data_IF_451398799704
#
_entry.id   IF_451398799704
#
_cell.length_a   1.000
_cell.length_b   1.000
_cell.length_c   1.000
_cell.angle_alpha   90.00
_cell.angle_beta   90.00
_cell.angle_gamma   90.00
#
_symmetry.space_group_name_H-M   'P 1'
#
loop_
_entity.id
_entity.type
_entity.pdbx_description
1 polymer ?
#
# COMPACT_ATOMS: atom_id res chain seq x y z
N UNK A 1 -13.52 59.80 -20.40
CA UNK A 1 -13.81 60.44 -18.82
C UNK A 1 -14.45 59.22 -18.34
N UNK A 2 -13.99 58.36 -17.36
CA UNK A 2 -14.41 57.58 -16.62
C UNK A 2 -13.72 56.29 -16.29
N UNK A 3 -12.91 56.08 -15.52
CA UNK A 3 -11.37 55.40 -15.69
C UNK A 3 -12.43 54.00 -14.69
N UNK A 4 -11.98 52.75 -14.42
CA UNK A 4 -12.24 51.99 -13.51
C UNK A 4 -11.40 51.57 -12.79
N UNK A 5 -12.19 51.81 -11.30
CA UNK A 5 -11.20 51.01 -9.72
C UNK A 5 -11.38 49.41 -10.02
N UNK A 6 -10.40 48.81 -10.37
CA UNK A 6 -10.09 47.56 -9.89
C UNK A 6 -8.70 47.58 -8.88
N UNK A 7 -9.04 47.60 -7.36
CA UNK A 7 -8.34 47.40 -6.25
C UNK A 7 -7.87 45.91 -6.40
N UNK A 8 -7.04 46.07 -6.47
CA UNK A 8 -5.88 44.85 -6.53
C UNK A 8 -5.80 44.36 -4.84
N UNK A 9 -6.72 43.32 -4.49
CA UNK A 9 -6.24 42.60 -3.86
C UNK A 9 -4.91 41.80 -3.26
N UNK A 10 -3.59 41.89 -3.02
CA UNK A 10 -2.43 41.23 -2.73
C UNK A 10 -3.19 40.09 -2.29
N UNK A 11 -2.95 38.94 -2.69
CA UNK A 11 -2.86 37.84 -1.90
C UNK A 11 -1.49 37.50 -0.75
N UNK A 12 -1.26 37.11 0.47
CA UNK A 12 -0.11 36.94 1.00
C UNK A 12 0.59 35.67 0.52
N UNK A 13 1.53 35.62 -0.24
CA UNK A 13 2.33 34.45 -0.44
C UNK A 13 3.55 34.48 0.48
N UNK A 14 3.69 33.68 0.21
CA UNK A 14 5.49 33.04 0.67
C UNK A 14 5.69 33.50 1.90
N UNK A 15 5.72 32.51 2.48
CA UNK A 15 6.60 32.18 3.85
C UNK A 15 7.83 31.66 3.28
N UNK A 16 8.54 32.78 2.66
CA UNK A 16 10.20 31.67 2.75
C UNK A 16 10.85 31.26 3.58
N UNK A 17 10.89 30.02 2.90
CA UNK A 17 11.84 29.22 4.48
C UNK A 17 13.30 29.68 5.08
N UNK A 18 12.89 30.34 6.32
CA UNK A 18 13.92 30.55 7.05
C UNK A 18 14.62 29.29 7.57
N UNK A 19 16.41 29.53 7.24
CA UNK A 19 17.01 28.90 7.81
C UNK A 19 17.17 28.80 9.00
N UNK A 20 16.92 27.97 10.06
CA UNK A 20 17.01 27.35 11.27
C UNK A 20 18.75 27.94 11.32
N UNK A 21 18.92 29.07 12.37
CA UNK A 21 19.74 29.54 13.21
C UNK A 21 19.93 28.85 14.43
N UNK A 22 21.21 27.88 14.24
CA UNK A 22 21.40 27.15 15.88
C UNK A 22 21.61 27.75 17.15
N UNK A 23 20.36 27.82 17.41
CA UNK A 23 19.68 28.64 18.62
C UNK A 23 18.05 28.50 19.16
N UNK A 24 17.56 28.45 18.12
CA UNK A 24 15.85 28.60 18.61
C UNK A 24 15.41 26.91 19.05
N UNK A 25 14.37 27.34 19.72
CA UNK A 25 13.72 26.03 21.08
C UNK A 25 13.53 24.77 19.82
N UNK A 26 14.56 24.00 20.19
CA UNK A 26 13.96 22.37 19.93
C UNK A 26 12.36 22.18 20.51
N UNK A 27 11.35 22.25 19.65
CA UNK A 27 10.14 21.78 19.57
C UNK A 27 10.51 20.17 20.27
N UNK A 28 10.05 20.29 21.83
CA UNK A 28 10.58 19.50 22.51
C UNK A 28 9.84 17.85 22.28
N UNK A 29 9.85 16.90 22.35
CA UNK A 29 9.25 15.36 22.51
C UNK A 29 8.05 15.21 23.28
N UNK A 30 8.00 16.48 24.06
CA UNK A 30 6.81 16.91 24.88
C UNK A 30 5.49 17.32 24.12
N UNK A 31 6.04 18.29 22.95
CA UNK A 31 4.62 18.79 22.20
C UNK A 31 4.20 17.77 21.11
N UNK A 32 5.10 16.88 20.58
CA UNK A 32 4.26 15.99 20.45
C UNK A 32 3.55 14.76 20.82
N UNK A 33 3.73 14.55 22.07
CA UNK A 33 3.36 13.72 23.42
C UNK A 33 2.11 13.90 23.77
N UNK A 34 2.69 15.60 23.98
CA UNK A 34 0.95 16.89 24.31
C UNK A 34 -0.34 16.64 23.25
N UNK A 35 0.54 16.71 21.92
CA UNK A 35 -0.64 16.80 20.54
C UNK A 35 -1.22 15.08 20.94
N UNK A 36 -0.67 14.11 21.07
CA UNK A 36 -1.00 12.63 21.37
C UNK A 36 -2.16 12.70 22.43
N UNK A 37 -1.69 13.41 24.00
CA UNK A 37 -2.45 13.47 25.11
C UNK A 37 -3.66 14.56 24.55
N UNK A 38 -3.91 15.54 24.30
CA UNK A 38 -4.85 16.61 23.49
C UNK A 38 -5.63 15.56 22.83
N UNK A 39 -5.29 14.63 22.45
CA UNK A 39 -6.50 13.76 21.50
C UNK A 39 -7.21 12.85 22.76
N UNK A 40 -6.92 12.94 24.01
CA UNK A 40 -7.60 12.57 25.06
C UNK A 40 -8.88 12.87 25.83
N UNK A 41 -8.48 14.33 25.67
CA UNK A 41 -9.25 15.27 25.89
C UNK A 41 -10.20 16.26 24.90
N UNK A 42 -10.29 15.76 23.70
CA UNK A 42 -10.57 16.68 22.69
C UNK A 42 -11.97 15.29 22.24
N UNK A 43 -12.57 14.50 22.56
CA UNK A 43 -13.79 13.47 22.44
C UNK A 43 -14.72 14.39 22.92
N UNK A 44 -14.78 15.90 23.41
CA UNK A 44 -16.07 16.64 23.78
C UNK A 44 -15.92 17.69 23.03
N UNK A 45 -15.31 18.17 21.99
CA UNK A 45 -15.87 19.27 21.16
C UNK A 45 -15.90 19.09 19.81
N UNK A 46 -16.49 19.17 19.61
CA UNK A 46 -16.36 19.29 17.73
C UNK A 46 -15.70 20.39 17.29
N UNK A 47 -14.65 20.89 17.65
CA UNK A 47 -13.99 21.88 16.73
C UNK A 47 -13.03 21.07 16.11
N UNK A 48 -13.13 21.23 14.54
CA UNK A 48 -12.23 20.72 13.31
C UNK A 48 -11.34 21.28 13.59
N UNK A 49 -10.23 20.26 14.24
CA UNK A 49 -8.99 20.37 14.32
C UNK A 49 -8.40 20.36 12.39
N UNK A 50 -7.63 21.41 11.84
CA UNK A 50 -7.61 21.61 10.27
C UNK A 50 -6.44 20.18 10.07
N UNK A 51 -6.74 19.63 8.79
CA UNK A 51 -6.09 18.95 8.26
C UNK A 51 -4.62 18.73 7.78
N UNK A 52 -3.71 18.20 8.55
CA UNK A 52 -2.38 18.46 8.68
C UNK A 52 -1.67 17.30 7.57
N UNK A 53 -1.07 18.18 7.01
CA UNK A 53 0.01 17.22 5.95
C UNK A 53 2.13 17.18 6.46
N UNK A 54 2.39 16.47 7.30
CA UNK A 54 3.64 16.24 7.81
C UNK A 54 4.59 15.57 6.64
N UNK A 55 5.58 15.97 6.80
CA UNK A 55 6.94 15.39 6.07
C UNK A 55 8.06 15.11 7.22
N UNK A 56 8.85 13.74 7.14
CA UNK A 56 9.66 13.62 7.41
C UNK A 56 10.75 12.83 6.73
N UNK A 57 11.82 13.34 6.55
CA UNK A 57 12.64 12.55 5.51
C UNK A 57 13.74 12.58 6.37
N UNK A 58 14.73 11.24 5.94
CA UNK A 58 16.18 11.21 7.64
C UNK A 58 17.23 11.95 6.41
N UNK A 59 17.24 12.41 5.25
CA UNK A 59 18.31 13.27 4.69
C UNK A 59 17.67 14.70 5.15
N UNK A 60 16.90 15.29 5.94
CA UNK A 60 17.21 16.63 6.65
C UNK A 60 17.95 16.48 8.03
N UNK A 61 18.90 15.25 7.92
CA UNK A 61 19.86 15.57 9.10
C UNK A 61 20.89 15.32 8.04
N UNK A 62 21.97 15.83 9.28
CA UNK A 62 23.49 14.69 8.70
C UNK A 62 23.46 12.99 8.50
N UNK A 63 23.94 12.45 8.45
CA UNK A 63 24.28 11.25 7.48
C UNK A 63 24.24 9.98 8.72
N UNK A 64 25.12 10.27 9.72
CA UNK A 64 25.58 10.18 10.77
C UNK A 64 24.64 10.39 11.88
N UNK A 65 23.57 10.95 12.04
CA UNK A 65 22.17 11.42 13.17
C UNK A 65 20.70 10.50 12.13
N UNK A 66 20.80 10.59 10.73
CA UNK A 66 19.68 9.89 10.52
C UNK A 66 18.72 8.73 11.22
N UNK A 67 19.71 8.27 11.70
CA UNK A 67 19.17 6.92 11.85
C UNK A 67 18.45 7.11 13.58
N UNK A 68 18.98 8.02 14.80
CA UNK A 68 18.35 8.08 15.75
C UNK A 68 17.45 9.49 15.51
N UNK A 69 17.56 10.71 14.39
CA UNK A 69 16.24 10.79 14.16
C UNK A 69 15.04 10.35 13.84
N UNK A 70 15.20 9.36 12.81
CA UNK A 70 13.94 8.43 12.41
C UNK A 70 13.45 8.11 13.84
N UNK A 71 14.22 7.05 14.19
CA UNK A 71 13.77 6.64 15.49
C UNK A 71 13.13 7.63 16.63
N UNK A 72 13.11 8.59 16.67
CA UNK A 72 12.91 9.75 17.70
C UNK A 72 11.34 10.25 17.18
N UNK A 73 11.23 10.78 15.66
CA UNK A 73 10.48 10.97 14.88
C UNK A 73 8.65 10.13 14.53
N UNK A 74 10.12 9.49 13.55
CA UNK A 74 8.87 8.17 12.74
C UNK A 74 8.18 7.03 13.99
N UNK A 75 9.13 6.04 14.84
CA UNK A 75 8.49 5.07 15.81
C UNK A 75 9.27 5.45 17.06
N UNK A 76 8.82 6.21 17.40
CA UNK A 76 8.90 6.95 19.05
C UNK A 76 8.48 5.81 20.05
N UNK A 77 7.35 4.80 19.43
CA UNK A 77 6.95 3.28 20.38
C UNK A 77 7.64 2.76 20.36
N UNK A 78 8.52 2.34 19.52
CA UNK A 78 8.99 1.17 19.09
C UNK A 78 10.81 1.53 19.39
N UNK A 79 11.67 0.83 19.75
CA UNK A 79 12.67 -0.06 19.56
C UNK A 79 13.27 0.06 18.23
N UNK A 80 14.14 0.93 17.16
CA UNK A 80 14.68 0.62 16.29
C UNK A 80 16.26 0.03 16.59
N UNK A 81 16.72 -0.54 15.21
CA UNK A 81 18.38 -1.19 15.37
C UNK A 81 18.46 -1.67 14.06
N UNK A 82 19.43 -0.84 13.72
CA UNK A 82 20.02 -0.57 12.64
C UNK A 82 20.49 -2.44 12.02
N UNK A 83 19.82 -2.62 10.64
CA UNK A 83 20.89 -4.17 10.11
C UNK A 83 22.32 -3.51 9.89
N UNK A 84 22.05 -2.37 8.99
CA UNK A 84 23.68 -1.98 8.56
C UNK A 84 24.29 -0.94 9.03
N UNK A 85 24.72 -1.00 10.27
CA UNK A 85 25.32 0.10 11.10
C UNK A 85 26.36 1.09 10.35
N UNK A 86 26.91 1.07 9.13
CA UNK A 86 27.91 1.73 8.57
C UNK A 86 27.49 2.39 6.92
N UNK A 87 25.57 1.67 6.85
CA UNK A 87 24.98 2.76 5.74
C UNK A 87 23.77 3.55 6.57
N UNK A 88 23.99 4.85 6.00
CA UNK A 88 23.47 6.09 6.44
C UNK A 88 21.89 5.28 5.77
N UNK A 89 20.47 5.64 7.09
CA UNK A 89 19.22 5.68 6.61
C UNK A 89 18.85 6.27 5.54
N UNK A 90 18.09 5.77 4.61
CA UNK A 90 17.34 6.64 3.55
C UNK A 90 16.06 6.38 4.05
N UNK A 91 14.91 7.10 4.56
CA UNK A 91 13.99 6.85 5.34
C UNK A 91 12.54 8.05 4.70
N UNK A 92 11.72 8.11 4.13
CA UNK A 92 10.51 8.97 4.33
C UNK A 92 9.21 8.67 4.56
N UNK A 93 8.80 9.36 5.40
CA UNK A 93 6.91 9.32 5.86
C UNK A 93 6.08 10.58 5.72
N UNK A 94 5.75 10.48 5.30
CA UNK A 94 4.30 11.22 4.60
C UNK A 94 3.32 11.11 5.58
N UNK A 95 2.38 12.01 6.26
CA UNK A 95 1.44 12.08 7.43
C UNK A 95 0.21 12.75 7.07
N UNK A 96 -0.50 12.59 7.07
CA UNK A 96 -1.82 12.97 6.58
C UNK A 96 -2.61 12.54 7.96
N UNK A 97 -3.33 13.87 8.65
CA UNK A 97 -3.71 13.60 10.15
C UNK A 97 -4.53 14.84 10.13
N UNK A 98 -5.91 14.00 10.73
CA UNK A 98 -7.47 15.11 10.95
C UNK A 98 -8.05 14.32 11.79
N UNK A 99 -8.28 15.28 13.00
CA UNK A 99 -8.96 14.53 14.07
C UNK A 99 -8.59 13.13 15.16
N UNK A 100 -8.90 12.09 14.84
CA UNK A 100 -8.42 11.13 15.30
C UNK A 100 -8.15 10.33 14.50
N UNK A 101 -7.73 10.58 13.41
CA UNK A 101 -7.45 9.58 12.23
C UNK A 101 -6.11 10.36 11.95
N UNK A 102 -5.49 9.23 11.26
CA UNK A 102 -4.16 9.73 11.02
C UNK A 102 -3.65 8.49 9.42
N UNK A 103 -3.56 8.83 8.72
CA UNK A 103 -2.76 7.92 7.06
C UNK A 103 -1.36 8.64 7.23
N UNK A 104 -0.68 7.15 6.31
CA UNK A 104 0.58 7.54 6.61
C UNK A 104 1.14 6.97 5.22
N UNK A 105 1.82 7.18 4.62
CA UNK A 105 3.21 6.54 3.62
C UNK A 105 4.26 6.38 3.73
N UNK A 106 5.01 5.27 4.00
CA UNK A 106 6.10 5.16 4.20
C UNK A 106 7.22 4.51 3.43
N UNK A 107 8.38 5.18 3.14
CA UNK A 107 9.38 4.12 2.73
C UNK A 107 11.05 4.06 3.76
N UNK A 108 11.29 3.09 3.67
CA UNK A 108 12.97 2.73 4.24
C UNK A 108 13.88 1.99 3.61
N UNK A 109 15.34 2.22 4.23
CA UNK A 109 15.82 1.25 4.61
C UNK A 109 15.75 -0.20 5.26
N UNK A 110 16.68 -1.06 5.23
CA UNK A 110 16.26 -2.17 6.24
C UNK A 110 16.50 -2.03 7.40
N UNK A 111 15.73 -1.73 8.52
CA UNK A 111 15.67 -2.20 9.97
C UNK A 111 14.95 -2.81 10.59
N UNK A 112 15.70 -3.64 12.46
CA UNK A 112 14.50 -4.06 13.21
C UNK A 112 13.69 -3.05 13.51
N UNK A 113 12.47 -3.42 13.83
CA UNK A 113 11.84 -2.85 15.15
C UNK A 113 11.33 -3.89 16.07
N UNK A 114 11.60 -3.29 17.23
CA UNK A 114 11.39 -4.26 18.34
C UNK A 114 10.24 -3.60 19.52
N UNK A 115 9.32 -4.26 20.26
CA UNK A 115 8.61 -3.52 21.49
C UNK A 115 9.62 -2.60 21.89
N UNK A 116 8.88 -1.54 22.75
CA UNK A 116 9.61 -0.98 23.73
C UNK A 116 8.45 -0.68 24.89
N UNK A 117 7.98 -2.13 25.80
CA UNK A 117 6.92 -1.43 26.74
C UNK A 117 6.75 -0.25 27.50
N UNK A 118 8.20 0.09 28.33
CA UNK A 118 7.94 0.89 28.73
C UNK A 118 7.41 2.68 27.84
N UNK A 119 7.76 2.63 26.89
CA UNK A 119 7.24 3.50 25.76
C UNK A 119 5.79 3.56 25.21
N UNK A 120 5.38 2.37 24.80
CA UNK A 120 3.98 1.74 25.03
C UNK A 120 3.23 2.41 25.52
N UNK A 121 3.69 2.51 26.82
CA UNK A 121 2.32 2.28 28.05
C UNK A 121 1.43 4.12 27.83
N UNK A 122 2.34 4.76 27.04
CA UNK A 122 2.14 6.45 27.06
C UNK A 122 1.69 6.34 25.58
N UNK A 123 1.92 5.25 24.27
CA UNK A 123 0.81 5.44 23.73
C UNK A 123 -0.37 5.44 23.34
N UNK A 124 -0.94 6.06 21.99
CA UNK A 124 -2.48 6.50 21.74
C UNK A 124 -2.99 4.98 22.15
N UNK A 125 -4.14 4.66 21.76
CA UNK A 125 -4.84 3.52 21.81
C UNK A 125 -5.31 3.26 20.46
N UNK A 126 -4.75 2.83 19.79
CA UNK A 126 -4.33 2.93 18.39
C UNK A 126 -4.35 1.45 17.35
N UNK A 127 -4.85 1.42 16.39
CA UNK A 127 -5.11 -0.22 15.98
C UNK A 127 -4.39 0.35 14.15
N UNK A 128 -3.19 -0.18 13.35
CA UNK A 128 -3.01 0.15 11.92
C UNK A 128 -3.30 -1.21 11.31
N UNK A 129 -4.20 -0.20 10.39
CA UNK A 129 -4.54 -1.24 8.71
C UNK A 129 -3.45 -0.67 7.68
N UNK A 130 -2.72 -1.65 7.12
CA UNK A 130 -1.25 -1.46 6.92
C UNK A 130 -1.27 -2.24 5.30
N UNK A 131 -0.89 -1.39 4.67
CA UNK A 131 -0.74 -2.24 3.19
C UNK A 131 0.93 -2.10 2.43
N UNK A 132 1.55 -3.44 2.63
CA UNK A 132 2.47 -3.47 1.69
C UNK A 132 3.01 -2.87 0.49
N UNK A 133 3.47 -2.37 -0.14
CA UNK A 133 3.50 -1.89 -1.63
C UNK A 133 4.34 -2.39 -2.13
N UNK A 134 6.06 -2.26 -1.06
CA UNK A 134 7.02 -2.93 -2.33
C UNK A 134 8.06 -3.09 -0.86
N UNK A 135 8.64 -4.17 -0.95
CA UNK A 135 10.17 -4.97 -0.30
C UNK A 135 8.91 -6.07 1.03
N UNK A 136 9.62 -5.92 1.70
CA UNK A 136 8.53 -7.27 2.84
C UNK A 136 9.01 -6.70 4.35
N UNK A 137 8.23 -7.13 5.04
CA UNK A 137 8.38 -7.01 6.36
C UNK A 137 7.67 -8.73 7.21
N UNK A 138 8.77 -8.99 7.69
CA UNK A 138 9.25 -10.14 8.30
C UNK A 138 8.53 -9.89 10.15
N UNK A 139 7.45 -10.68 10.43
CA UNK A 139 6.78 -10.20 11.61
C UNK A 139 7.28 -11.41 12.69
N UNK A 140 8.24 -11.28 13.73
CA UNK A 140 8.15 -12.89 14.60
C UNK A 140 7.09 -12.26 15.78
N UNK A 141 6.44 -12.97 16.17
CA UNK A 141 5.16 -12.55 16.72
C UNK A 141 5.00 -14.18 18.11
N UNK A 142 5.80 -15.05 17.78
CA UNK A 142 5.25 -16.68 18.26
C UNK A 142 6.85 -17.46 17.92
N UNK A 143 7.39 -18.63 18.74
CA UNK A 143 8.27 -19.51 18.60
C UNK A 143 7.60 -19.84 17.52
N UNK A 144 8.92 -20.12 16.07
CA UNK A 144 8.38 -20.40 15.31
C UNK A 144 8.46 -20.02 13.49
N UNK A 145 8.25 -20.03 12.57
CA UNK A 145 9.05 -19.31 11.56
C UNK A 145 8.18 -17.82 11.52
N UNK A 146 8.71 -17.12 11.31
CA UNK A 146 8.72 -15.59 10.96
C UNK A 146 7.66 -15.56 10.06
N UNK A 147 6.51 -14.87 10.15
CA UNK A 147 4.95 -14.70 9.37
C UNK A 147 6.12 -13.34 8.15
N UNK A 148 6.03 -13.66 7.12
CA UNK A 148 6.34 -12.73 5.84
C UNK A 148 5.28 -12.41 5.52
N UNK A 149 5.32 -10.71 5.65
CA UNK A 149 4.50 -9.84 4.58
C UNK A 149 4.74 -9.26 3.32
N UNK A 150 4.31 -9.26 2.41
CA UNK A 150 4.93 -8.71 0.98
C UNK A 150 4.08 -8.19 0.65
N UNK A 151 4.06 -7.45 -0.78
CA UNK A 151 3.62 -6.34 -1.70
C UNK A 151 2.15 -6.81 -2.23
N UNK A 152 1.05 -5.86 -1.73
CA UNK A 152 -0.11 -6.09 -2.05
C UNK A 152 -1.09 -6.88 -0.51
N UNK A 153 -0.40 -7.26 0.31
CA UNK A 153 -0.68 -7.52 1.71
C UNK A 153 -1.36 -6.59 2.68
N UNK A 154 -2.47 -6.94 3.05
CA UNK A 154 -3.24 -6.16 3.86
C UNK A 154 -3.33 -6.64 5.41
N UNK A 155 -2.59 -6.06 6.16
CA UNK A 155 -2.57 -6.32 7.78
C UNK A 155 -3.14 -5.42 8.89
N UNK A 156 -4.29 -6.21 9.80
CA UNK A 156 -4.33 -5.14 10.87
C UNK A 156 -3.45 -5.65 12.02
N UNK A 157 -3.17 -4.17 12.57
CA UNK A 157 -1.73 -4.22 13.54
C UNK A 157 -2.42 -3.20 14.83
N UNK A 158 -2.00 -4.34 15.88
CA UNK A 158 -2.05 -3.89 17.56
C UNK A 158 -0.83 -3.49 17.64
N UNK A 159 -0.46 -2.38 17.55
CA UNK A 159 0.77 -1.68 18.13
C UNK A 159 1.01 -2.15 19.90
N UNK A 160 0.03 -2.39 20.74
CA UNK A 160 -0.02 -2.88 22.09
C UNK A 160 0.04 -4.18 21.96
N UNK A 161 0.49 -5.16 20.98
CA UNK A 161 0.60 -6.42 21.11
C UNK A 161 1.97 -7.06 20.60
N UNK A 162 2.66 -7.81 21.57
CA UNK A 162 3.92 -8.12 21.16
C UNK A 162 4.01 -8.65 19.96
N UNK A 163 5.29 -8.52 19.51
CA UNK A 163 5.79 -8.70 18.18
C UNK A 163 7.52 -7.64 17.34
N UNK A 164 8.10 -8.29 17.05
CA UNK A 164 9.36 -7.57 16.58
C UNK A 164 8.59 -7.66 14.97
N UNK A 165 9.13 -6.75 14.16
CA UNK A 165 9.36 -6.66 12.89
C UNK A 165 10.56 -6.30 12.34
N UNK A 166 11.07 -6.92 10.89
CA UNK A 166 12.20 -6.83 10.01
C UNK A 166 11.64 -6.05 8.96
N UNK A 167 12.35 -5.04 8.59
CA UNK A 167 11.87 -4.07 7.59
C UNK A 167 13.04 -4.60 6.65
N UNK A 168 12.39 -4.78 5.14
CA UNK A 168 13.45 -4.95 4.04
C UNK A 168 14.00 -3.85 3.49
N UNK A 169 15.03 -3.78 2.75
CA UNK A 169 15.65 -2.11 2.50
C UNK A 169 14.60 -1.72 1.50
N UNK A 170 14.00 -1.07 0.58
CA UNK A 170 13.68 -0.17 -0.14
C UNK A 170 11.79 -0.95 0.07
N UNK A 171 11.43 -1.15 1.24
CA UNK A 171 10.03 -1.75 1.93
C UNK A 171 9.28 -0.26 1.79
N UNK A 172 7.99 -0.24 1.24
CA UNK A 172 6.69 0.98 1.05
C UNK A 172 5.22 0.46 1.58
N UNK A 173 5.10 1.12 2.74
CA UNK A 173 4.04 0.90 3.66
C UNK A 173 3.29 2.06 3.13
N UNK A 174 1.49 1.82 2.91
CA UNK A 174 0.56 2.82 3.18
C UNK A 174 -0.17 2.28 4.48
N UNK A 175 -0.40 3.41 4.90
CA UNK A 175 -1.07 2.64 6.75
C UNK A 175 -2.48 3.75 6.73
N UNK A 176 -3.60 3.11 7.69
CA UNK A 176 -4.66 4.14 8.36
C UNK A 176 -4.28 3.87 9.76
N UNK A 177 -4.04 4.39 10.50
CA UNK A 177 -4.35 4.61 12.02
C UNK A 177 -5.42 4.83 12.31
N UNK A 178 -6.15 3.91 13.16
CA UNK A 178 -7.55 4.04 13.77
C UNK A 178 -7.31 4.03 15.48
N UNK A 179 -8.99 4.92 15.75
CA UNK A 179 -8.82 4.65 17.54
C UNK A 179 -9.22 3.11 17.55
N UNK A 180 -8.82 2.44 18.70
CA UNK A 180 -9.02 0.94 18.85
C UNK A 180 -10.32 0.62 19.05
N UNK A 181 -11.18 1.79 19.72
CA UNK A 181 -12.29 1.50 19.90
C UNK A 181 -13.86 1.79 19.00
N UNK A 182 -13.04 2.59 17.74
CA UNK A 182 -13.35 2.52 16.54
C UNK A 182 -13.77 1.46 16.07
N UNK A 183 -12.05 0.11 16.04
CA UNK A 183 -11.67 -1.02 15.36
C UNK A 183 -12.51 -1.86 16.31
N UNK A 184 -12.62 -2.02 17.31
CA UNK A 184 -13.27 -3.21 18.14
C UNK A 184 -15.21 -2.95 17.99
N UNK A 185 -15.51 -1.81 18.01
CA UNK A 185 -16.82 -1.82 17.54
C UNK A 185 -17.07 -2.03 16.13
N UNK A 186 -16.33 -1.88 15.22
CA UNK A 186 -16.45 -2.37 13.77
C UNK A 186 -16.69 -3.11 13.54
N UNK A 187 -15.38 -4.28 14.21
CA UNK A 187 -15.46 -5.59 14.55
C UNK A 187 -16.27 -6.55 14.86
N UNK A 188 -16.71 -6.40 16.34
CA UNK A 188 -17.56 -6.47 17.12
C UNK A 188 -16.93 -7.35 18.27
N UNK A 189 -15.68 -7.66 18.20
CA UNK A 189 -14.68 -8.26 19.13
C UNK A 189 -13.07 -7.95 19.07
N UNK A 190 -12.64 -8.47 20.34
CA UNK A 190 -11.21 -7.83 20.59
C UNK A 190 -10.27 -7.66 19.49
N UNK A 191 -9.67 -7.16 18.61
CA UNK A 191 -8.89 -7.29 17.53
C UNK A 191 -7.17 -8.24 18.12
N UNK A 192 -6.98 -8.88 16.76
CA UNK A 192 -5.55 -9.65 16.89
C UNK A 192 -4.92 -9.43 15.65
N UNK A 193 -3.11 -9.38 16.06
CA UNK A 193 -2.85 -9.07 14.39
C UNK A 193 -3.01 -10.32 13.96
N UNK A 194 -3.50 -9.85 12.64
CA UNK A 194 -4.12 -10.23 11.49
C UNK A 194 -3.80 -9.43 9.99
N UNK A 195 -3.44 -10.72 9.21
CA UNK A 195 -3.53 -10.42 7.15
C UNK A 195 -5.27 -10.61 7.05
N UNK A 196 -5.77 -9.83 6.40
CA UNK A 196 -6.83 -9.70 6.06
C UNK A 196 -6.67 -9.92 4.58
N UNK A 197 -7.15 -11.39 4.16
CA UNK A 197 -6.86 -11.82 2.76
C UNK A 197 -8.33 -11.27 2.09
N UNK A 198 -8.90 -11.25 0.66
CA UNK A 198 -10.06 -10.87 0.12
C UNK A 198 -10.95 -11.85 0.27
N UNK A 199 -10.34 -13.41 0.76
CA UNK A 199 -11.53 -14.44 1.17
C UNK A 199 -12.46 -14.03 2.74
N UNK A 200 -11.70 -13.03 3.27
CA UNK A 200 -12.05 -12.99 4.78
C UNK A 200 -12.98 -11.53 4.59
N UNK A 201 -12.53 -10.98 3.55
CA UNK A 201 -12.96 -9.39 3.46
C UNK A 201 -13.75 -9.38 2.02
N UNK A 202 -14.34 -9.09 1.46
CA UNK A 202 -15.00 -8.53 0.35
C UNK A 202 -14.71 -7.17 0.13
N UNK A 203 -14.20 -6.40 0.90
CA UNK A 203 -13.98 -5.01 1.00
C UNK A 203 -12.43 -4.85 0.59
N UNK A 204 -11.38 -6.40 0.82
CA UNK A 204 -10.29 -5.44 1.07
C UNK A 204 -9.30 -5.33 -0.01
N UNK A 205 -10.00 -5.65 -1.37
CA UNK A 205 -9.42 -5.05 -2.57
C UNK A 205 -9.44 -3.57 -2.72
N UNK A 206 -10.60 -3.23 -2.54
CA UNK A 206 -11.05 -1.89 -2.30
C UNK A 206 -10.24 -1.01 -1.70
N UNK A 207 -10.36 -1.50 -0.13
CA UNK A 207 -9.66 -0.52 0.77
C UNK A 207 -8.14 -0.80 0.38
N UNK A 208 -7.61 -1.86 -0.13
CA UNK A 208 -6.12 -1.69 -0.91
C UNK A 208 -6.17 -1.02 -1.91
N UNK A 209 -6.74 -0.32 -3.01
CA UNK A 209 -6.44 0.30 -3.94
C UNK A 209 -6.26 1.53 -2.99
N UNK A 210 -7.68 1.86 -2.43
CA UNK A 210 -7.97 3.60 -1.87
C UNK A 210 -6.49 3.62 -0.69
N UNK A 211 -5.43 2.64 -0.02
CA UNK A 211 -4.74 2.72 0.44
C UNK A 211 -3.64 3.16 -0.69
N UNK A 212 -3.71 2.86 -1.33
CA UNK A 212 -2.73 2.64 -2.37
C UNK A 212 -2.71 4.24 -2.80
N UNK A 213 -3.81 4.27 -3.23
CA UNK A 213 -3.98 5.94 -4.28
C UNK A 213 -3.90 7.06 -3.65
N UNK A 214 -4.51 6.78 -2.34
CA UNK A 214 -4.17 8.14 -1.06
C UNK A 214 -2.39 8.40 -1.05
N UNK A 215 -1.38 7.01 -0.62
CA UNK A 215 -0.47 7.56 -0.78
C UNK A 215 0.19 8.10 -1.64
N UNK A 216 -0.21 7.65 -3.33
CA UNK A 216 0.47 7.83 -4.35
C UNK A 216 0.22 9.77 -4.43
N UNK A 217 -1.06 10.07 -3.91
CA UNK A 217 -1.64 11.73 -3.82
C UNK A 217 -0.93 12.50 -2.84
N UNK A 218 -0.32 11.69 -1.99
CA UNK A 218 0.41 12.59 -0.80
C UNK A 218 1.68 12.40 -1.31
N UNK A 219 1.96 12.25 -2.28
CA UNK A 219 3.31 12.31 -3.27
C UNK A 219 3.53 14.31 -3.76
N UNK A 220 2.01 14.34 -4.49
CA UNK A 220 1.66 15.55 -5.22
C UNK A 220 0.57 16.35 -4.33
N UNK A 221 1.52 17.36 -3.32
CA UNK A 221 0.38 17.66 -2.19
C UNK A 221 -0.07 18.91 -2.59
N UNK A 222 -0.04 19.46 -3.88
CA UNK A 222 -0.09 21.00 -4.82
C UNK A 222 -1.54 20.54 -5.49
N UNK A 223 -2.09 19.48 -5.65
CA UNK A 223 -3.52 18.68 -6.18
C UNK A 223 -4.29 18.79 -5.27
N UNK A 224 -4.38 18.64 -3.91
CA UNK A 224 -5.33 19.47 -2.89
C UNK A 224 -5.25 20.15 -2.10
N UNK A 225 -6.39 20.36 -2.30
CA UNK A 225 -6.37 21.67 -0.55
C UNK A 225 -6.78 20.86 0.54
N UNK A 226 -6.86 21.38 2.03
CA UNK A 226 -6.64 20.87 3.02
C UNK A 226 -7.70 20.08 3.54
N UNK A 227 -9.27 20.71 2.61
CA UNK A 227 -10.55 20.30 2.52
C UNK A 227 -10.99 19.18 2.16
N UNK A 228 -9.97 19.04 0.75
CA UNK A 228 -10.19 17.55 0.22
C UNK A 228 -9.36 16.47 0.40
N UNK A 229 -8.08 16.64 1.30
CA UNK A 229 -7.38 16.04 1.65
C UNK A 229 -7.62 14.83 2.95
N UNK A 230 -8.78 16.46 4.44
CA UNK A 230 -9.95 16.15 5.09
C UNK A 230 -10.77 14.77 4.58
N UNK A 231 -11.40 15.12 3.42
CA UNK A 231 -12.49 14.68 2.75
C UNK A 231 -11.94 13.36 2.30
N UNK A 232 -11.03 13.22 1.97
CA UNK A 232 -9.99 12.21 1.34
C UNK A 232 -9.73 11.19 2.64
N UNK A 233 -9.55 11.38 3.53
CA UNK A 233 -9.08 10.65 4.82
C UNK A 233 -10.59 10.31 5.43
N UNK A 234 -11.06 11.27 5.76
CA UNK A 234 -12.66 10.16 6.11
C UNK A 234 -13.20 9.46 5.70
N UNK A 235 -13.39 9.48 4.67
CA UNK A 235 -13.79 8.56 3.42
C UNK A 235 -12.74 7.58 3.31
N UNK A 236 -11.78 7.33 2.96
CA UNK A 236 -10.91 5.85 3.29
C UNK A 236 -11.17 5.59 5.01
N UNK A 237 -11.17 6.32 6.19
CA UNK A 237 -11.63 6.14 7.30
C UNK A 237 -12.85 5.08 7.49
N UNK A 238 -14.07 5.97 6.64
CA UNK A 238 -15.24 4.99 6.49
C UNK A 238 -15.39 3.71 5.77
N UNK A 239 -14.26 3.75 4.51
CA UNK A 239 -14.29 2.30 4.21
C UNK A 239 -12.88 1.15 4.66
N UNK A 240 -12.31 1.42 5.46
CA UNK A 240 -11.93 0.62 6.66
C UNK A 240 -12.68 0.40 7.38
N UNK A 241 -13.68 1.31 8.39
CA UNK A 241 -14.25 0.43 9.09
C UNK A 241 -15.18 -0.21 8.58
N UNK A 242 -16.20 0.00 7.60
CA UNK A 242 -16.90 -1.07 6.54
C UNK A 242 -16.00 -1.92 5.92
N UNK A 243 -14.87 -2.11 5.75
CA UNK A 243 -14.02 -3.64 5.61
C UNK A 243 -14.06 -4.21 7.02
N UNK A 244 -13.49 -3.22 8.25
CA UNK A 244 -13.63 -4.40 9.39
C UNK A 244 -15.21 -4.58 9.82
N UNK A 245 -16.12 -4.34 9.36
CA UNK A 245 -17.61 -4.53 10.06
C UNK A 245 -17.84 -6.43 9.14
N UNK A 246 -17.19 -6.13 8.08
CA UNK A 246 -17.31 -6.82 6.86
C UNK A 246 -16.54 -7.88 7.31
N UNK A 247 -15.65 -7.97 8.09
CA UNK A 247 -14.39 -9.12 8.60
C UNK A 247 -15.14 -9.69 9.65
N UNK A 248 -15.79 -8.82 10.69
CA UNK A 248 -16.22 -9.15 11.74
C UNK A 248 -17.64 -10.16 11.66
N UNK A 249 -18.35 -9.69 10.32
CA UNK A 249 -19.76 -10.90 10.17
C UNK A 249 -18.87 -12.09 10.05
N UNK A 250 -17.75 -12.19 9.53
CA UNK A 250 -17.09 -13.78 8.75
C UNK A 250 -15.78 -14.20 9.56
N UNK A 251 -15.17 -13.49 10.42
CA UNK A 251 -14.33 -13.71 11.24
C UNK A 251 -14.30 -14.27 12.38
N UNK A 252 -15.76 -15.36 12.93
CA UNK A 252 -15.87 -16.04 14.07
C UNK A 252 -15.21 -17.15 14.49
N UNK A 253 -14.91 -18.36 13.36
CA UNK A 253 -14.76 -19.41 13.88
C UNK A 253 -13.45 -19.57 12.05
N UNK A 254 -12.38 -19.74 13.12
CA UNK A 254 -10.88 -20.01 11.82
C UNK A 254 -9.97 -21.08 12.56
N UNK A 255 -9.58 -21.73 12.39
CA UNK A 255 -8.90 -23.20 12.80
C UNK A 255 -7.35 -22.59 12.42
N UNK A 256 -5.63 -23.12 12.64
CA UNK A 256 -4.68 -23.03 11.85
C UNK A 256 -4.96 -23.18 10.21
N UNK A 257 -5.95 -24.07 9.51
CA UNK A 257 -6.22 -24.46 8.63
C UNK A 257 -6.64 -23.31 7.55
N UNK A 258 -7.48 -22.47 8.19
CA UNK A 258 -7.99 -21.05 7.18
C UNK A 258 -7.10 -19.99 7.46
N UNK A 259 -6.25 -19.99 8.09
CA UNK A 259 -5.52 -18.92 8.38
C UNK A 259 -4.27 -19.34 6.87
N UNK A 260 -4.05 -20.90 7.02
CA UNK A 260 -2.74 -21.02 5.67
C UNK A 260 -3.77 -20.64 4.15
N UNK A 261 -5.03 -21.20 4.42
CA UNK A 261 -5.55 -20.63 2.84
C UNK A 261 -6.05 -18.99 2.59
N UNK A 262 -6.34 -18.59 4.25
CA UNK A 262 -5.96 -16.76 3.35
C UNK A 262 -4.32 -16.24 3.45
N UNK A 263 -3.95 -16.37 4.45
CA UNK A 263 -2.22 -16.31 3.53
C UNK A 263 -1.77 -17.00 1.92
N UNK A 264 -2.59 -18.05 1.65
CA UNK A 264 -2.36 -18.52 0.22
C UNK A 264 -3.35 -17.38 -0.84
N UNK A 265 -4.60 -17.29 -0.44
CA UNK A 265 -5.32 -16.13 -1.04
C UNK A 265 -4.45 -14.73 -1.21
N UNK A 266 -4.38 -14.61 -0.27
CA UNK A 266 -3.01 -12.87 -0.34
C UNK A 266 -2.13 -13.08 -0.97
N UNK A 267 -1.19 -14.34 -0.88
CA UNK A 267 0.27 -14.31 -1.76
C UNK A 267 -0.39 -14.31 -3.79
N UNK A 268 -1.57 -15.27 -3.47
CA UNK A 268 -2.53 -15.04 -4.65
C UNK A 268 -2.81 -13.81 -5.70
N UNK A 269 -3.52 -13.35 -4.76
CA UNK A 269 -3.73 -11.66 -4.89
C UNK A 269 -2.80 -10.51 -5.25
N UNK A 270 -1.44 -11.12 -4.48
CA UNK A 270 -0.30 -10.27 -4.86
C UNK A 270 0.07 -10.16 -5.93
N UNK A 271 0.46 -11.70 -6.22
CA UNK A 271 0.97 -12.50 -7.60
C UNK A 271 0.30 -11.78 -8.79
N UNK A 272 -1.04 -11.67 -8.58
CA UNK A 272 -1.73 -10.99 -9.97
C UNK A 272 -1.68 -9.99 -9.89
N UNK A 273 -1.07 -8.81 -8.78
CA UNK A 273 -0.91 -7.84 -9.27
C UNK A 273 -0.05 -7.32 -9.18
N UNK A 274 1.16 -7.86 -8.98
CA UNK A 274 2.25 -7.79 -9.54
C UNK A 274 2.71 -8.60 -10.73
N UNK A 275 2.11 -9.36 -11.58
CA UNK A 275 1.79 -9.96 -13.08
C UNK A 275 1.09 -8.74 -13.99
N UNK A 276 0.13 -8.10 -13.77
CA UNK A 276 -0.89 -7.47 -14.19
C UNK A 276 0.57 -6.25 -14.55
N UNK A 277 1.24 -5.80 -13.33
CA UNK A 277 1.89 -4.51 -13.57
C UNK A 277 3.13 -4.80 -14.50
N UNK A 278 3.79 -6.49 -14.41
CA UNK A 278 5.18 -6.51 -15.12
C UNK A 278 4.64 -7.19 -16.31
N UNK A 279 3.64 -7.70 -16.29
CA UNK A 279 3.28 -8.58 -17.97
C UNK A 279 4.08 -8.58 -19.14
N UNK A 280 4.13 -7.25 -19.37
CA UNK A 280 4.86 -6.72 -20.68
C UNK A 280 6.35 -7.39 -20.91
N UNK A 281 6.99 -7.73 -19.29
CA UNK A 281 8.09 -8.14 -19.63
C UNK A 281 8.59 -9.67 -20.05
N UNK A 282 8.86 -9.75 -20.96
CA UNK A 282 9.00 -11.32 -21.47
C UNK A 282 10.35 -12.58 -20.42
N UNK A 283 11.27 -11.56 -19.61
CA UNK A 283 11.80 -12.39 -18.95
C UNK A 283 10.96 -12.46 -17.54
N UNK A 284 10.00 -12.33 -17.27
CA UNK A 284 9.36 -12.12 -16.11
C UNK A 284 8.80 -14.06 -15.80
N UNK A 285 9.46 -14.36 -14.83
CA UNK A 285 9.78 -15.82 -14.45
C UNK A 285 9.21 -16.00 -13.10
N UNK A 286 8.82 -17.13 -12.46
CA UNK A 286 8.71 -18.00 -11.49
C UNK A 286 9.52 -17.01 -9.91
N UNK A 287 10.39 -17.20 -10.67
CA UNK A 287 11.53 -16.52 -9.29
C UNK A 287 11.36 -15.13 -9.31
N UNK A 288 11.46 -14.33 -10.11
CA UNK A 288 10.54 -13.03 -10.42
C UNK A 288 9.73 -12.30 -9.54
N UNK A 289 8.63 -13.20 -10.18
CA UNK A 289 7.24 -12.96 -9.17
C UNK A 289 7.43 -13.52 -7.71
N UNK A 290 7.73 -14.56 -7.19
CA UNK A 290 8.12 -14.68 -6.23
C UNK A 290 8.72 -14.04 -5.61
N UNK A 291 10.19 -13.27 -5.76
CA UNK A 291 10.71 -12.42 -5.18
C UNK A 291 10.14 -10.82 -4.98
N UNK A 292 9.28 -10.35 -6.29
CA UNK A 292 8.65 -9.02 -6.20
C UNK A 292 7.70 -9.29 -5.32
N UNK A 293 6.80 -10.15 -5.35
CA UNK A 293 5.87 -10.62 -3.93
C UNK A 293 5.91 -11.03 -2.57
N UNK A 294 7.41 -11.00 -2.27
CA UNK A 294 8.18 -11.32 -0.61
C UNK A 294 7.43 -12.66 -0.65
N UNK A 295 7.87 -14.14 -1.46
CA UNK A 295 7.14 -15.17 -0.90
C UNK A 295 8.37 -15.95 -1.72
N UNK A 296 8.27 -17.26 -0.98
CA UNK A 296 9.15 -18.48 -2.04
C UNK A 296 8.35 -19.02 -2.85
N UNK A 297 9.12 -19.61 -4.04
CA UNK A 297 8.22 -20.48 -4.76
C UNK A 297 7.60 -21.28 -4.76
N UNK A 298 8.01 -21.85 -3.58
CA UNK A 298 6.72 -23.16 -3.16
C UNK A 298 5.77 -22.79 -2.50
N UNK A 299 5.89 -21.56 -1.91
CA UNK A 299 4.26 -20.66 -1.34
C UNK A 299 3.94 -20.08 -2.43
N UNK A 300 4.35 -19.62 -3.24
CA UNK A 300 3.49 -19.19 -4.93
C UNK A 300 3.59 -20.69 -5.32
N UNK A 301 3.26 -21.35 -5.78
CA UNK A 301 3.04 -22.82 -5.84
C UNK A 301 1.64 -23.24 -5.87
N UNK A 302 1.96 -23.03 -4.14
CA UNK A 302 0.94 -23.52 -2.80
C UNK A 302 -0.16 -22.76 -3.23
N UNK A 303 -0.04 -21.31 -3.29
CA UNK A 303 -1.04 -20.32 -3.50
C UNK A 303 -2.35 -20.20 -4.71
N UNK A 304 -1.12 -20.90 -5.96
CA UNK A 304 -2.10 -21.22 -7.33
C UNK A 304 -2.69 -22.10 -7.32
N UNK A 305 -2.06 -23.40 -6.37
CA UNK A 305 -2.43 -24.68 -6.67
C UNK A 305 -3.76 -24.77 -5.82
N UNK A 306 -3.75 -24.00 -5.05
CA UNK A 306 -4.89 -23.35 -4.38
C UNK A 306 -6.57 -23.21 -5.28
N UNK A 307 -6.01 -22.67 -5.95
CA UNK A 307 -6.92 -22.09 -6.66
C UNK A 307 -7.63 -22.60 -8.03
N UNK A 308 -6.11 -24.15 -8.19
CA UNK A 308 -7.02 -24.32 -9.70
C UNK A 308 -5.76 -23.97 -10.88
N UNK A 309 -4.90 -22.75 -10.33
CA UNK A 309 -4.13 -22.20 -11.42
C UNK A 309 -2.29 -22.90 -10.86
N UNK A 310 -1.97 -22.21 -12.64
CA UNK A 310 -0.71 -22.29 -12.48
C UNK A 310 0.07 -20.70 -12.38
N UNK A 311 0.98 -20.64 -12.05
CA UNK A 311 1.71 -19.55 -11.76
C UNK A 311 1.86 -18.97 -13.73
N UNK A 312 2.40 -19.61 -14.09
CA UNK A 312 2.94 -19.25 -15.70
C UNK A 312 1.78 -19.06 -16.66
N UNK A 313 0.66 -20.50 -15.98
CA UNK A 313 -0.44 -20.18 -16.72
C UNK A 313 -1.23 -18.55 -17.02
N UNK A 314 -1.64 -18.15 -15.28
CA UNK A 314 -2.19 -16.77 -15.10
C UNK A 314 -1.27 -15.82 -15.89
N UNK A 315 0.05 -15.45 -15.97
CA UNK A 315 0.71 -14.69 -16.31
C UNK A 315 0.71 -14.76 -18.01
N UNK A 316 0.56 -15.90 -18.45
CA UNK A 316 0.19 -16.47 -20.23
C UNK A 316 -1.05 -15.36 -20.30
N UNK A 317 -2.23 -16.29 -19.40
CA UNK A 317 -3.56 -15.97 -19.70
C UNK A 317 -3.65 -14.50 -19.89
N UNK A 318 -3.00 -13.42 -18.69
CA UNK A 318 -3.13 -12.13 -18.85
C UNK A 318 -2.53 -11.76 -20.20
N UNK A 319 -1.41 -11.80 -20.56
CA UNK A 319 -0.79 -11.28 -21.62
C UNK A 319 -1.78 -11.58 -22.78
N UNK A 320 -2.59 -12.84 -22.88
CA UNK A 320 -3.37 -12.81 -23.66
C UNK A 320 -4.90 -12.33 -23.90
N UNK A 321 -5.25 -11.97 -22.64
CA UNK A 321 -6.02 -10.63 -22.44
C UNK A 321 -5.57 -9.55 -22.73
N UNK A 322 -4.49 -8.85 -22.43
CA UNK A 322 -4.05 -7.81 -22.79
C UNK A 322 -3.71 -7.96 -24.35
N UNK A 323 -3.14 -8.83 -25.27
CA UNK A 323 -3.20 -8.58 -26.47
C UNK A 323 -4.46 -8.37 -27.13
N UNK A 324 -5.56 -9.35 -26.71
CA UNK A 324 -6.87 -9.26 -27.08
C UNK A 324 -7.43 -8.14 -27.19
N UNK A 325 -6.83 -7.19 -25.64
CA UNK A 325 -7.73 -5.51 -25.68
C UNK A 325 -6.95 -4.94 -26.72
N UNK A 326 -5.54 -5.07 -26.83
CA UNK A 326 -4.87 -3.79 -27.40
C UNK A 326 -5.30 -3.69 -29.20
N UNK A 327 -5.78 -5.43 -29.42
CA UNK A 327 -6.46 -5.56 -31.11
C UNK A 327 -7.56 -4.79 -31.57
N UNK A 328 -8.90 -4.81 -30.51
CA UNK A 328 -9.99 -4.54 -30.27
C UNK A 328 -9.52 -2.71 -30.26
N UNK A 329 -8.61 -2.07 -30.34
CA UNK A 329 -8.14 -0.76 -30.29
C UNK A 329 -7.40 -0.23 -31.35
N UNK A 330 -7.02 -1.31 -32.13
CA UNK A 330 -6.43 -1.12 -33.28
C UNK A 330 -6.18 -2.03 -34.49
N UNK A 331 -6.94 -1.34 -35.55
CA UNK A 331 -6.77 -2.31 -37.02
C UNK A 331 -5.91 -2.99 -37.65
N UNK A 332 -4.70 -2.23 -37.63
CA UNK A 332 -3.39 -2.62 -38.61
C UNK A 332 -2.21 -2.95 -37.34
N UNK A 333 -2.64 -3.54 -36.38
CA UNK A 333 -1.72 -3.85 -35.42
C UNK A 333 -0.52 -5.03 -35.72
N UNK A 334 0.48 -4.81 -35.84
CA UNK A 334 1.74 -5.58 -36.04
C UNK A 334 1.76 -6.88 -35.25
N UNK A 335 1.69 -7.92 -35.60
CA UNK A 335 1.52 -9.06 -34.52
C UNK A 335 3.02 -9.58 -33.96
N UNK A 336 4.10 -9.40 -34.22
CA UNK A 336 5.42 -9.42 -33.91
C UNK A 336 5.61 -8.49 -33.05
N UNK A 337 5.34 -7.25 -33.35
CA UNK A 337 5.30 -5.95 -32.12
C UNK A 337 4.37 -6.10 -31.05
N UNK A 338 3.08 -6.43 -31.33
CA UNK A 338 2.10 -6.63 -30.78
C UNK A 338 2.71 -7.84 -28.87
N UNK A 339 3.34 -8.97 -30.17
CA UNK A 339 3.64 -9.96 -29.56
C UNK A 339 5.10 -9.69 -27.87
N UNK A 340 5.75 -9.21 -28.43
CA UNK A 340 7.10 -8.41 -27.72
C UNK A 340 6.46 -7.38 -26.34
N UNK A 341 5.43 -6.92 -26.60
CA UNK A 341 4.75 -5.61 -26.45
C UNK A 341 3.51 -6.12 -24.89
N UNK A 342 2.79 -7.42 -25.22
CA UNK A 342 2.79 -8.42 -24.36
C UNK A 342 3.64 -9.29 -23.49
N UNK A 343 4.68 -9.15 -23.70
CA UNK A 343 5.91 -10.28 -22.95
C UNK A 343 5.50 -11.54 -23.68
N UNK A 344 5.52 -11.80 -24.75
CA UNK A 344 6.10 -13.06 -25.33
C UNK A 344 7.42 -12.95 -26.30
N UNK A 345 7.91 -13.82 -25.90
CA UNK A 345 9.13 -14.20 -26.61
C UNK A 345 9.19 -13.87 -27.90
N UNK A 346 8.39 -14.26 -28.57
CA UNK A 346 8.57 -14.27 -30.10
C UNK A 346 6.60 -14.54 -30.42
N UNK A 347 6.72 -14.15 -31.85
CA UNK A 347 5.06 -14.17 -32.57
C UNK A 347 4.36 -15.72 -32.63
N UNK A 348 5.47 -16.37 -33.33
CA UNK A 348 5.19 -18.07 -33.16
C UNK A 348 4.30 -18.77 -31.52
N UNK A 349 5.07 -18.46 -30.62
CA UNK A 349 4.26 -19.26 -29.39
C UNK A 349 3.08 -18.20 -28.88
N UNK A 350 3.19 -17.25 -28.92
CA UNK A 350 2.19 -15.79 -29.09
C UNK A 350 1.07 -16.49 -30.28
N UNK A 351 1.02 -16.97 -30.99
CA UNK A 351 0.32 -16.95 -32.69
C UNK A 351 -0.87 -18.37 -31.82
N UNK A 352 0.58 -18.95 -31.23
CA UNK A 352 -0.28 -20.59 -30.79
C UNK A 352 -0.88 -20.74 -29.25
N UNK A 353 -0.22 -20.16 -28.68
CA UNK A 353 -1.31 -19.71 -27.53
C UNK A 353 -2.24 -18.58 -27.77
N UNK A 354 -2.36 -17.90 -28.08
CA UNK A 354 -3.48 -17.07 -28.66
C UNK A 354 -5.00 -17.88 -29.16
N UNK A 355 -4.73 -19.07 -30.18
CA UNK A 355 -5.54 -19.93 -30.80
C UNK A 355 -5.70 -21.05 -30.06
N UNK A 356 -5.02 -21.57 -28.93
CA UNK A 356 -5.20 -22.30 -28.22
C UNK A 356 -6.35 -21.83 -26.87
N UNK A 357 -6.38 -20.67 -26.69
CA UNK A 357 -7.10 -19.65 -25.73
C UNK A 357 -8.39 -19.31 -26.30
N UNK A 358 -8.40 -18.70 -27.56
CA UNK A 358 -9.59 -18.51 -28.05
C UNK A 358 -10.04 -19.01 -29.41
N UNK A 359 -9.26 -20.06 -29.56
CA UNK A 359 -9.83 -20.51 -30.78
C UNK A 359 -9.48 -19.85 -32.24
N UNK A 360 -8.65 -19.23 -32.45
CA UNK A 360 -8.58 -18.09 -33.99
C UNK A 360 -7.37 -17.47 -33.42
N UNK A 361 -6.32 -17.67 -34.88
CA UNK A 361 -5.29 -17.09 -35.06
C UNK A 361 -5.62 -15.49 -34.61
N UNK A 362 -4.23 -14.68 -34.08
CA UNK A 362 -4.22 -13.25 -34.25
C UNK A 362 -4.54 -12.90 -35.73
N UNK A 363 -4.14 -12.93 -36.51
CA UNK A 363 -4.71 -12.68 -37.73
C UNK A 363 -5.92 -12.89 -38.10
N UNK A 364 -6.71 -13.87 -37.94
CA UNK A 364 -8.22 -14.18 -37.96
C UNK A 364 -8.64 -13.35 -37.49
N UNK A 365 -8.10 -13.43 -36.12
CA UNK A 365 -9.27 -12.21 -34.79
C UNK A 365 -9.26 -11.08 -35.37
N UNK A 366 -8.13 -10.31 -35.61
CA UNK A 366 -8.24 -8.60 -36.19
C UNK A 366 -8.89 -8.85 -37.66
N UNK A 367 -8.62 -9.77 -38.27
CA UNK A 367 -9.73 -9.50 -39.75
C UNK A 367 -10.93 -9.53 -39.60
N UNK A 368 -12.07 -10.59 -38.39
CA UNK A 368 -13.15 -10.90 -38.12
C UNK A 368 -13.40 -9.64 -37.08
N UNK A 369 -12.59 -8.83 -36.15
CA UNK A 369 -12.88 -7.75 -35.32
C UNK A 369 -13.14 -6.57 -36.55
N UNK A 370 -12.47 -6.28 -38.01
CA UNK A 370 -12.38 -5.38 -38.52
C UNK A 370 -13.35 -5.58 -40.05
N UNK A 371 -13.53 -6.44 -39.93
CA UNK A 371 -14.82 -6.65 -41.51
C UNK A 371 -15.46 -6.12 -41.29
N UNK A 372 -15.57 -5.07 -42.45
CA UNK A 372 -16.57 -4.41 -42.63
C UNK A 372 -18.33 -5.21 -43.00
N UNK A 373 -19.72 -4.58 -42.26
CA UNK A 373 -20.38 -5.30 -42.53
C UNK A 373 -20.68 -5.93 -44.03
N UNK A 374 -20.92 -6.47 -44.69
CA UNK A 374 -21.11 -7.04 -46.17
C UNK A 374 -22.62 -6.21 -46.26
N UNK A 375 -22.56 -4.91 -46.43
CA UNK A 375 -23.79 -5.03 -47.36
C UNK A 375 -24.85 -6.29 -47.78
N UNK A 376 -25.95 -6.97 -46.97
CA UNK A 376 -26.64 -7.47 -48.49
C UNK A 376 -27.24 -6.97 -48.96
N UNK A 377 -27.27 -7.11 -50.22
CA UNK A 377 -27.80 -6.22 -51.60
C UNK A 377 -28.89 -7.14 -51.97
#
# INVERSE_FOLDING_TARGET
MLSPLFGSQRCPTERRGKRFAPGDAAYTISDIALQFAAMRTAVRTASSSPCMLERLHSHDVEPARRFDYWREHAHQWMELQPLSPDAPLDAQLLMLRSGNCLFGAMRSSAYDMREAPRRLAHAPSMMVMALIQAGEVLRDAAPGEPTRIGPGMLGLYDPWRQGNYRWSHGAREAFLALPRDDVVSALGYEPRHRLIAPGQCALAPALSAQLAHVALLLHQPQALDSTELDGLLQTTRALALLALRNLGRHGHSRDAADLHEDLNRGRHAAALRFMADQAHRHDLDVAAIAGGTGCSRTRLYEAFAAQGATVMGALREMRLQRAKGLMAHSPHTHLGALAWRCGFADQSGFSKAFRARFGWSPSQWQQQLWAEPKDEA
#
